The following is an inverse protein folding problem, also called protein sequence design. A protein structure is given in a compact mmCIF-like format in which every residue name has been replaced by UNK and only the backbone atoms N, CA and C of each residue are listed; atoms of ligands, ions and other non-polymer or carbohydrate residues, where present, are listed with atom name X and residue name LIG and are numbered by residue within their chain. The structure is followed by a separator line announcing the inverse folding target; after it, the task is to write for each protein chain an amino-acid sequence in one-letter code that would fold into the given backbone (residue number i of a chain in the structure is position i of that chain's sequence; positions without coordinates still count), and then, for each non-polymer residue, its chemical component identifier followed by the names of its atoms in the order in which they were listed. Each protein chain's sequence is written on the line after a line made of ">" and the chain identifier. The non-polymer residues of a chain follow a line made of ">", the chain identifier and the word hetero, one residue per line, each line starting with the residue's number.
data_IF_273896412316
#
_entry.id   IF_273896412316
#
_cell.length_a   1.000
_cell.length_b   1.000
_cell.length_c   1.000
_cell.angle_alpha   90.00
_cell.angle_beta   90.00
_cell.angle_gamma   90.00
#
_symmetry.space_group_name_H-M   'P 1'
#
loop_
_entity.id
_entity.type
_entity.pdbx_description
1 polymer ?
#
# COMPACT_ATOMS: atom_id res chain seq x y z
N UNK A 1 11.70 80.31 -6.16
CA UNK A 1 12.10 79.70 -4.79
C UNK A 1 10.83 78.59 -4.50
N UNK A 2 11.34 77.41 -4.65
CA UNK A 2 9.96 76.55 -4.78
C UNK A 2 10.96 75.24 -3.39
N UNK A 3 10.84 75.06 -2.75
CA UNK A 3 11.64 73.84 -1.73
C UNK A 3 10.49 73.18 -1.64
N UNK A 4 11.05 71.95 -2.36
CA UNK A 4 10.47 70.83 -2.41
C UNK A 4 10.69 69.85 -1.17
N UNK A 5 10.07 69.67 -0.73
CA UNK A 5 10.37 68.57 0.81
C UNK A 5 10.04 67.62 0.55
N UNK A 6 11.31 66.70 0.14
CA UNK A 6 11.12 65.27 -0.01
C UNK A 6 11.07 64.27 1.70
N UNK A 7 9.30 63.77 1.68
CA UNK A 7 9.15 62.85 2.67
C UNK A 7 9.69 61.42 2.48
N UNK A 8 11.09 61.03 3.17
CA UNK A 8 11.17 59.82 3.07
C UNK A 8 10.43 58.82 4.18
N UNK A 9 9.46 57.75 3.71
CA UNK A 9 8.90 56.84 3.52
C UNK A 9 9.88 56.16 4.17
N UNK A 10 10.11 55.83 5.74
CA UNK A 10 10.30 54.83 6.26
C UNK A 10 9.87 53.25 5.93
N UNK A 11 10.05 52.64 5.42
CA UNK A 11 9.18 51.21 4.80
C UNK A 11 10.17 50.40 5.54
N UNK A 12 9.15 50.52 7.00
CA UNK A 12 9.75 49.12 7.52
C UNK A 12 9.51 47.64 7.30
N UNK A 13 10.01 47.23 7.05
CA UNK A 13 10.33 46.30 6.27
C UNK A 13 10.07 44.93 7.50
N UNK A 14 9.22 44.49 7.70
CA UNK A 14 9.02 43.57 8.65
C UNK A 14 9.47 42.81 7.67
N UNK A 15 10.98 41.83 8.50
CA UNK A 15 11.18 40.19 8.05
C UNK A 15 10.23 39.93 8.87
N UNK A 16 9.17 38.63 8.28
CA UNK A 16 8.69 38.25 8.95
C UNK A 16 9.56 36.85 9.43
N UNK A 17 10.02 36.45 10.04
CA UNK A 17 10.70 35.45 10.67
C UNK A 17 9.79 34.28 10.40
N UNK A 18 10.02 33.50 9.49
CA UNK A 18 9.55 31.93 9.25
C UNK A 18 9.41 31.26 10.51
N UNK A 19 8.16 30.90 10.88
CA UNK A 19 8.32 30.06 11.49
C UNK A 19 8.97 28.88 11.40
N UNK A 20 9.47 28.52 12.94
CA UNK A 20 9.83 27.33 12.16
C UNK A 20 9.30 25.94 12.67
N UNK A 21 8.19 25.85 12.50
CA UNK A 21 7.60 24.91 12.44
C UNK A 21 8.36 23.67 11.70
N UNK A 22 8.00 22.21 12.32
CA UNK A 22 8.70 21.20 11.69
C UNK A 22 9.75 21.05 11.86
N UNK A 23 10.63 19.88 10.62
CA UNK A 23 11.64 19.46 11.15
C UNK A 23 13.05 20.20 11.69
N UNK A 24 13.71 19.93 12.72
CA UNK A 24 14.40 20.63 13.29
C UNK A 24 14.27 21.79 14.19
N UNK A 25 13.14 21.65 14.44
CA UNK A 25 12.56 22.47 15.47
C UNK A 25 12.40 21.68 16.96
N UNK A 26 12.19 21.95 18.03
CA UNK A 26 12.28 21.33 19.19
C UNK A 26 10.58 21.29 19.46
N UNK A 27 10.85 20.34 20.75
CA UNK A 27 9.00 19.55 21.55
C UNK A 27 8.67 20.82 21.60
N UNK A 28 7.34 20.18 21.04
CA UNK A 28 6.01 21.55 21.33
C UNK A 28 5.58 21.40 22.96
N UNK A 29 5.64 20.44 23.59
CA UNK A 29 5.57 20.12 24.63
C UNK A 29 6.59 20.56 25.97
N UNK A 30 7.80 21.30 25.32
CA UNK A 30 8.99 21.12 26.52
C UNK A 30 9.37 22.94 25.88
N UNK A 31 9.98 23.42 26.82
CA UNK A 31 10.26 24.99 26.49
C UNK A 31 11.64 25.00 25.69
N UNK A 32 11.79 25.61 24.76
CA UNK A 32 13.08 26.16 24.52
C UNK A 32 13.88 26.88 23.76
N UNK A 33 14.70 27.59 23.18
CA UNK A 33 14.82 28.80 22.83
C UNK A 33 14.53 29.45 21.19
N UNK A 34 14.57 28.39 20.81
CA UNK A 34 14.23 28.48 19.16
C UNK A 34 12.68 28.37 19.25
N UNK A 35 12.26 29.58 17.71
CA UNK A 35 10.98 29.74 17.68
C UNK A 35 10.92 28.50 17.31
N UNK A 36 8.84 28.11 17.25
CA UNK A 36 8.01 27.31 16.61
C UNK A 36 8.24 25.78 17.54
N UNK A 37 8.27 25.22 16.83
CA UNK A 37 7.87 23.51 17.58
C UNK A 37 7.53 22.66 16.27
N UNK A 38 8.18 21.35 16.38
CA UNK A 38 8.70 20.31 15.49
C UNK A 38 6.76 19.60 14.92
N UNK A 39 5.67 19.35 16.01
CA UNK A 39 4.63 19.29 15.25
C UNK A 39 4.34 20.30 14.31
N UNK A 40 4.08 20.11 12.73
CA UNK A 40 3.36 21.66 11.75
C UNK A 40 2.36 22.06 12.02
N UNK A 41 1.51 20.75 12.41
CA UNK A 41 0.07 21.02 12.83
C UNK A 41 -0.52 21.89 14.24
N UNK A 42 0.13 21.20 15.31
CA UNK A 42 0.09 21.94 16.77
C UNK A 42 1.17 23.48 16.83
N UNK A 43 1.95 23.81 16.19
CA UNK A 43 2.80 24.77 16.22
C UNK A 43 1.79 25.60 15.53
N UNK A 44 1.64 25.63 14.46
CA UNK A 44 0.58 26.93 13.37
C UNK A 44 -0.61 26.54 14.60
N UNK A 45 -1.32 25.76 14.67
CA UNK A 45 -2.58 26.11 16.03
C UNK A 45 -2.17 27.34 17.04
N UNK A 46 -0.52 27.26 17.47
CA UNK A 46 -0.29 28.04 18.52
C UNK A 46 0.11 29.25 18.09
N UNK A 47 0.91 29.38 16.85
CA UNK A 47 1.03 30.64 16.32
C UNK A 47 0.19 31.33 15.91
N UNK A 48 -1.24 30.58 15.77
CA UNK A 48 -2.24 31.74 14.98
C UNK A 48 -2.93 32.34 16.51
N UNK A 49 -2.77 31.90 17.59
CA UNK A 49 -2.67 31.92 18.96
C UNK A 49 -1.82 33.17 19.88
N UNK A 50 -0.85 32.83 19.16
CA UNK A 50 0.66 33.90 19.92
C UNK A 50 1.26 33.92 19.22
N UNK A 51 1.23 34.55 18.23
CA UNK A 51 2.77 35.01 17.24
C UNK A 51 4.11 34.78 17.85
N UNK A 52 4.68 35.73 19.03
CA UNK A 52 5.41 35.40 19.45
C UNK A 52 6.35 34.15 19.81
N UNK A 53 5.68 32.65 19.77
CA UNK A 53 5.93 31.30 19.94
C UNK A 53 6.95 31.12 18.56
N UNK A 54 6.70 31.81 17.64
CA UNK A 54 6.92 31.13 16.35
C UNK A 54 8.18 32.36 15.64
N UNK A 55 7.89 33.62 16.27
CA UNK A 55 8.53 34.71 16.23
C UNK A 55 9.97 35.28 17.16
N UNK A 56 9.80 34.52 18.05
CA UNK A 56 10.99 34.54 19.54
C UNK A 56 11.31 33.91 20.00
N UNK A 57 10.87 33.21 20.63
CA UNK A 57 11.11 31.68 21.52
C UNK A 57 9.80 30.78 21.71
N UNK A 58 9.62 29.48 21.79
CA UNK A 58 8.96 28.69 22.44
C UNK A 58 9.24 28.52 24.42
N UNK A 59 8.21 29.29 24.90
CA UNK A 59 8.36 29.46 26.10
C UNK A 59 7.05 28.47 26.62
N UNK A 60 6.85 29.20 28.29
CA UNK A 60 6.13 28.17 28.86
C UNK A 60 4.77 28.53 28.65
N UNK A 61 4.41 29.63 27.96
CA UNK A 61 2.75 30.31 27.74
C UNK A 61 2.71 29.77 26.13
N UNK A 62 3.65 29.05 25.16
CA UNK A 62 3.66 28.23 23.72
C UNK A 62 3.14 26.69 24.51
N UNK A 63 4.19 26.28 25.62
CA UNK A 63 3.86 24.98 25.70
C UNK A 63 2.49 24.81 26.88
N UNK A 64 1.95 25.69 27.38
CA UNK A 64 0.72 25.64 27.52
C UNK A 64 -0.12 26.27 26.75
N UNK A 65 -0.24 26.46 25.94
CA UNK A 65 -1.00 26.66 24.37
C UNK A 65 -1.14 25.20 23.80
N UNK A 66 0.09 24.70 23.34
CA UNK A 66 0.39 23.38 22.55
C UNK A 66 -0.79 22.35 23.62
N UNK A 67 -0.48 21.84 25.01
CA UNK A 67 -1.03 20.89 25.97
C UNK A 67 -2.60 20.88 25.96
N UNK A 68 -3.25 22.19 24.96
CA UNK A 68 -4.58 22.91 24.78
C UNK A 68 -4.78 22.15 23.29
N UNK A 69 -4.35 22.75 22.47
CA UNK A 69 -4.85 22.72 21.10
C UNK A 69 -4.44 21.66 19.99
N UNK A 70 -3.32 20.80 20.98
CA UNK A 70 -2.55 19.97 20.43
C UNK A 70 -2.93 18.48 20.37
N UNK A 71 -3.83 18.20 21.19
CA UNK A 71 -4.44 17.30 22.03
C UNK A 71 -4.96 15.84 20.21
N UNK A 72 -3.74 14.88 20.52
CA UNK A 72 -4.29 14.30 19.16
C UNK A 72 -3.54 14.43 18.65
N UNK A 73 -2.17 15.32 18.04
CA UNK A 73 -1.06 15.51 17.35
C UNK A 73 -0.01 14.72 17.99
N UNK A 74 0.15 14.29 16.99
CA UNK A 74 1.81 13.49 17.21
C UNK A 74 2.92 13.65 16.29
N UNK A 75 2.61 13.58 14.55
CA UNK A 75 3.41 14.05 13.43
C UNK A 75 3.78 15.20 13.65
N UNK A 76 4.66 15.85 12.63
CA UNK A 76 5.87 15.01 13.19
C UNK A 76 6.47 15.37 14.44
N UNK A 77 7.39 14.27 14.98
CA UNK A 77 7.87 14.39 16.42
C UNK A 77 9.36 13.87 16.21
N UNK A 78 10.47 14.07 17.25
CA UNK A 78 11.67 14.31 17.25
C UNK A 78 11.55 13.00 17.45
N UNK A 79 13.04 12.75 16.30
CA UNK A 79 13.52 10.74 16.33
C UNK A 79 13.45 10.65 14.50
N UNK A 80 14.82 9.92 14.43
CA UNK A 80 14.54 9.30 12.53
C UNK A 80 13.62 8.07 12.30
N UNK A 81 13.06 8.53 11.63
CA UNK A 81 11.73 6.97 11.37
C UNK A 81 12.08 5.84 10.93
N UNK A 82 13.61 5.33 10.58
CA UNK A 82 14.48 4.64 10.43
C UNK A 82 15.09 3.86 11.75
N UNK A 83 14.99 4.36 12.67
CA UNK A 83 15.53 4.08 14.24
C UNK A 83 15.17 4.08 15.27
N UNK A 84 15.50 3.24 16.32
CA UNK A 84 14.24 3.24 17.47
C UNK A 84 14.89 4.64 18.44
N UNK A 85 13.63 5.13 18.85
CA UNK A 85 13.48 6.31 19.88
C UNK A 85 12.37 6.11 20.93
N UNK A 86 12.82 6.84 21.96
CA UNK A 86 12.34 6.96 22.66
C UNK A 86 10.84 8.05 22.95
N UNK A 87 10.43 8.61 22.27
CA UNK A 87 9.46 9.43 21.35
C UNK A 87 8.25 9.08 20.89
N UNK A 88 7.18 9.27 21.03
CA UNK A 88 5.54 8.63 19.61
C UNK A 88 5.77 9.34 18.17
N UNK A 89 5.75 8.56 17.29
CA UNK A 89 6.00 9.27 16.04
C UNK A 89 7.30 9.26 15.19
N UNK A 90 7.72 9.78 14.29
CA UNK A 90 9.31 10.60 14.01
C UNK A 90 8.94 11.49 13.08
N UNK A 91 10.29 11.57 12.73
CA UNK A 91 10.44 13.40 12.37
C UNK A 91 10.09 13.42 10.94
N UNK A 92 9.66 12.81 9.53
CA UNK A 92 9.21 12.56 8.53
C UNK A 92 7.65 12.81 8.50
N UNK A 93 7.13 13.84 8.26
CA UNK A 93 5.84 14.15 8.81
C UNK A 93 4.93 13.21 8.06
N UNK A 94 5.13 12.69 6.97
CA UNK A 94 4.36 12.03 5.88
C UNK A 94 4.38 10.58 5.99
N UNK A 95 5.62 10.27 6.20
CA UNK A 95 6.05 8.49 6.77
C UNK A 95 5.30 8.53 8.24
N UNK A 96 5.59 9.42 9.42
CA UNK A 96 4.83 9.38 10.69
C UNK A 96 3.49 9.45 10.61
N UNK A 97 2.43 10.24 9.80
CA UNK A 97 0.76 10.04 9.52
C UNK A 97 1.09 8.82 8.83
N UNK A 98 1.17 8.10 7.70
CA UNK A 98 1.43 6.83 7.40
C UNK A 98 1.23 5.73 8.44
N UNK A 99 2.21 5.54 8.95
CA UNK A 99 2.47 4.88 10.01
C UNK A 99 1.65 4.74 11.33
N UNK A 100 1.24 6.20 11.76
CA UNK A 100 -0.07 6.40 12.59
C UNK A 100 -1.14 5.83 11.90
N UNK A 101 -1.90 6.20 11.12
CA UNK A 101 -2.83 5.56 10.25
C UNK A 101 -2.82 3.90 10.50
N UNK A 102 -1.94 3.46 9.77
CA UNK A 102 -1.14 1.95 9.70
C UNK A 102 -1.40 0.97 11.24
N UNK A 103 -0.40 1.87 12.12
CA UNK A 103 -0.37 1.12 13.41
C UNK A 103 -0.55 2.44 14.37
N UNK A 104 -1.24 2.12 15.05
CA UNK A 104 -1.60 2.86 16.46
C UNK A 104 -0.35 3.41 17.07
N UNK A 105 0.03 1.67 17.22
CA UNK A 105 1.57 1.84 18.27
C UNK A 105 2.46 2.28 18.59
N UNK A 106 2.44 2.96 16.72
CA UNK A 106 3.86 3.75 16.71
C UNK A 106 3.82 5.19 17.33
N UNK A 107 2.45 5.68 17.05
CA UNK A 107 1.98 7.12 17.85
C UNK A 107 1.34 7.23 19.15
N UNK A 108 1.12 6.27 19.99
CA UNK A 108 0.47 5.91 20.69
C UNK A 108 1.49 5.48 21.70
N UNK A 109 2.87 5.30 21.76
CA UNK A 109 3.60 3.96 22.30
C UNK A 109 5.09 5.00 21.57
N UNK A 110 6.39 4.42 22.28
CA UNK A 110 7.66 4.78 22.07
C UNK A 110 7.88 4.15 20.33
N UNK A 111 8.63 4.81 19.64
CA UNK A 111 8.50 4.66 18.47
C UNK A 111 9.87 3.28 18.40
N UNK A 112 9.48 2.16 18.52
CA UNK A 112 10.36 1.02 18.72
C UNK A 112 10.77 0.40 17.13
N UNK A 113 11.65 -0.86 17.43
CA UNK A 113 12.66 -1.48 16.26
C UNK A 113 11.96 -1.89 15.51
N UNK A 114 10.13 -2.31 15.78
CA UNK A 114 9.33 -2.53 14.79
C UNK A 114 8.56 -1.84 13.90
N UNK A 115 8.59 0.07 14.73
CA UNK A 115 8.05 0.84 13.36
C UNK A 115 9.00 1.45 12.86
N UNK A 116 10.19 1.23 13.25
CA UNK A 116 11.72 1.29 12.66
C UNK A 116 11.63 0.68 11.29
N UNK A 117 11.36 -0.66 11.63
CA UNK A 117 11.64 -1.46 10.29
C UNK A 117 10.50 -1.37 9.52
N UNK A 118 8.89 -0.96 9.84
CA UNK A 118 7.88 -1.09 8.92
C UNK A 118 7.83 0.09 8.37
N UNK A 119 9.10 1.45 8.98
CA UNK A 119 9.29 3.16 7.82
C UNK A 119 9.97 2.45 7.05
N UNK A 120 11.60 1.53 7.28
CA UNK A 120 12.17 1.15 5.98
C UNK A 120 11.48 0.51 5.53
N UNK A 121 10.35 -0.40 5.37
CA UNK A 121 9.85 -1.02 4.50
C UNK A 121 8.78 -0.01 3.54
N UNK A 122 8.04 0.80 4.81
CA UNK A 122 6.89 1.29 3.89
C UNK A 122 6.86 2.75 3.47
N UNK A 123 8.17 3.62 3.91
CA UNK A 123 8.31 4.51 3.57
C UNK A 123 9.35 5.02 3.25
N UNK A 124 10.23 4.14 3.09
CA UNK A 124 11.51 4.40 1.43
C UNK A 124 10.91 3.99 0.20
N UNK A 125 9.97 2.80 0.27
CA UNK A 125 9.00 2.43 -0.94
C UNK A 125 8.44 3.67 -1.49
N UNK A 126 9.32 4.36 -2.94
CA UNK A 126 8.43 5.34 -3.74
C UNK A 126 7.20 5.03 -4.10
N UNK A 127 6.08 6.17 -4.28
CA UNK A 127 4.73 5.74 -4.69
C UNK A 127 4.98 5.79 -6.00
N UNK A 128 4.30 5.47 -6.85
CA UNK A 128 4.17 4.57 -8.18
C UNK A 128 2.89 4.51 -8.86
N UNK A 129 2.80 4.43 -10.14
CA UNK A 129 1.68 4.54 -11.04
C UNK A 129 1.77 3.39 -12.05
N UNK A 130 0.45 2.71 -11.88
CA UNK A 130 0.78 0.78 -12.32
C UNK A 130 -0.25 1.85 -13.99
N UNK A 131 0.21 1.10 -14.85
CA UNK A 131 -0.53 0.70 -16.30
C UNK A 131 -1.44 0.01 -16.48
N UNK A 132 -2.75 0.24 -16.26
CA UNK A 132 -4.07 -1.01 -16.45
C UNK A 132 -4.56 -1.09 -18.08
N UNK A 133 -3.67 -1.90 -18.61
CA UNK A 133 -4.47 -2.88 -19.38
C UNK A 133 -5.28 -2.53 -20.31
N UNK A 134 -5.52 -1.67 -21.44
CA UNK A 134 -6.89 -1.49 -22.10
C UNK A 134 -8.20 -2.38 -22.35
N UNK A 135 -7.60 -3.97 -22.38
CA UNK A 135 -8.26 -5.13 -22.35
C UNK A 135 -9.05 -5.27 -20.57
N UNK A 136 -8.20 -4.96 -19.50
CA UNK A 136 -8.66 -4.47 -18.30
C UNK A 136 -10.17 -4.68 -18.24
N UNK A 137 -11.04 -5.50 -17.41
CA UNK A 137 -12.56 -5.15 -17.05
C UNK A 137 -12.04 -4.22 -15.94
N UNK A 138 -13.00 -3.04 -15.74
CA UNK A 138 -12.82 -1.91 -14.81
C UNK A 138 -13.75 -2.74 -13.63
N UNK A 139 -13.75 -2.75 -12.57
CA UNK A 139 -14.72 -2.88 -11.24
C UNK A 139 -15.77 -2.07 -11.49
N UNK A 140 -17.26 -2.06 -11.18
CA UNK A 140 -18.42 -1.70 -11.46
C UNK A 140 -18.43 -0.25 -10.17
N UNK A 141 -17.23 -0.43 -9.08
CA UNK A 141 -16.91 0.44 -8.25
C UNK A 141 -15.91 1.33 -7.89
N UNK A 142 -16.15 2.50 -7.28
CA UNK A 142 -14.98 3.46 -7.57
C UNK A 142 -14.31 3.20 -5.33
N UNK A 143 -13.09 3.78 -5.25
CA UNK A 143 -12.60 3.58 -3.73
C UNK A 143 -14.04 4.28 -2.76
N UNK A 144 -14.97 4.84 -2.33
CA UNK A 144 -15.71 4.68 -1.32
C UNK A 144 -17.19 4.12 -1.87
N UNK A 145 -17.21 3.55 -2.56
CA UNK A 145 -18.07 2.63 -3.06
C UNK A 145 -17.74 0.58 -2.45
N UNK A 146 -18.74 0.04 -1.73
CA UNK A 146 -18.17 -1.58 -1.31
C UNK A 146 -18.89 -2.06 -1.75
N UNK A 147 -18.61 -2.39 -2.92
CA UNK A 147 -19.67 -3.59 -3.93
C UNK A 147 -19.24 -5.10 -3.65
N UNK A 148 -17.67 -5.38 -3.62
CA UNK A 148 -17.82 -6.91 -3.57
C UNK A 148 -17.07 -7.09 -2.59
N UNK A 149 -17.13 -7.00 -1.09
CA UNK A 149 -16.43 -6.92 -0.06
C UNK A 149 -16.49 -8.58 0.26
N UNK A 150 -17.38 -9.47 -0.28
CA UNK A 150 -17.40 -10.57 0.40
C UNK A 150 -17.68 -11.20 0.88
N UNK A 151 -17.17 -11.85 1.79
CA UNK A 151 -17.32 -11.87 3.15
C UNK A 151 -17.34 -10.87 4.53
N UNK A 152 -16.56 -9.94 4.23
CA UNK A 152 -17.11 -8.70 5.09
C UNK A 152 -18.51 -8.09 5.06
N UNK A 153 -19.19 -8.40 4.07
CA UNK A 153 -20.48 -8.03 3.74
C UNK A 153 -21.54 -8.06 4.68
N UNK A 154 -22.77 -8.08 5.05
CA UNK A 154 -24.32 -8.84 5.57
C UNK A 154 -24.45 -9.59 4.87
N UNK A 155 -24.49 -9.63 3.31
CA UNK A 155 -24.73 -10.47 2.29
C UNK A 155 -23.45 -10.20 1.79
N UNK A 156 -22.82 -11.31 1.21
CA UNK A 156 -21.85 -11.39 -0.05
C UNK A 156 -22.16 -11.20 -0.51
N UNK A 157 -21.58 -10.20 -1.65
CA UNK A 157 -21.01 -10.17 -3.05
C UNK A 157 -19.72 -10.08 -3.46
N UNK A 158 -19.74 -10.56 -4.54
CA UNK A 158 -18.48 -11.15 -5.23
C UNK A 158 -18.13 -10.36 -6.34
N UNK A 159 -17.29 -9.79 -7.08
CA UNK A 159 -16.85 -10.19 -8.74
C UNK A 159 -16.94 -11.11 -8.80
N UNK A 160 -16.95 -11.72 -10.22
CA UNK A 160 -16.69 -12.49 -11.09
C UNK A 160 -15.40 -12.87 -11.89
N UNK A 161 -14.92 -14.06 -11.33
CA UNK A 161 -13.48 -13.67 -12.74
C UNK A 161 -13.25 -15.41 -12.98
N UNK A 162 -12.33 -15.33 -14.09
CA UNK A 162 -12.45 -16.73 -15.17
C UNK A 162 -11.01 -16.83 -15.63
N UNK A 163 -10.44 -17.94 -16.37
CA UNK A 163 -9.13 -17.99 -16.84
C UNK A 163 -9.28 -17.49 -18.12
N UNK A 164 -7.96 -16.14 -18.22
CA UNK A 164 -8.11 -15.69 -19.12
C UNK A 164 -7.81 -14.19 -19.17
N UNK A 165 -8.68 -13.89 -17.57
CA UNK A 165 -9.51 -12.50 -17.57
C UNK A 165 -8.89 -11.29 -17.02
N UNK A 166 -8.47 -9.84 -17.32
CA UNK A 166 -7.87 -9.22 -16.75
C UNK A 166 -8.80 -8.21 -15.63
N UNK A 167 -8.45 -7.75 -14.81
CA UNK A 167 -9.26 -7.12 -14.08
C UNK A 167 -8.90 -6.01 -13.68
N UNK A 168 -9.49 -4.69 -13.12
CA UNK A 168 -8.84 -3.77 -12.82
C UNK A 168 -9.72 -2.90 -11.53
N UNK A 169 -9.16 -2.40 -10.66
CA UNK A 169 -10.24 -1.83 -9.47
C UNK A 169 -9.18 -0.71 -8.32
N UNK A 170 -10.39 -0.62 -7.36
CA UNK A 170 -9.51 0.20 -6.19
C UNK A 170 -9.41 0.12 -5.36
N UNK A 171 -8.35 -0.29 -4.26
CA UNK A 171 -8.70 -0.76 -3.28
C UNK A 171 -8.32 1.11 -1.89
N UNK A 172 -9.45 0.58 -1.10
CA UNK A 172 -9.51 1.61 -0.02
C UNK A 172 -9.24 0.82 0.98
N UNK A 173 -9.26 1.37 2.17
CA UNK A 173 -8.82 0.54 4.26
C UNK A 173 -9.25 1.53 4.99
N UNK A 174 -9.87 2.65 4.53
CA UNK A 174 -10.83 3.67 5.77
C UNK A 174 -12.35 2.69 5.86
N UNK A 175 -12.69 3.37 7.42
CA UNK A 175 -13.68 2.36 7.63
C UNK A 175 -14.95 2.54 6.94
N UNK A 176 -16.11 1.81 6.38
CA UNK A 176 -15.36 0.08 6.38
C UNK A 176 -14.83 0.33 5.24
N UNK A 177 -13.67 -0.81 4.74
CA UNK A 177 -12.76 -1.05 4.33
C UNK A 177 -12.73 -1.18 3.21
N UNK A 178 -12.14 -1.84 1.89
CA UNK A 178 -12.10 -2.35 0.60
C UNK A 178 -11.66 -3.29 0.43
N UNK A 179 -12.14 -3.99 -0.08
CA UNK A 179 -11.67 -5.76 0.10
C UNK A 179 -12.32 -6.57 -1.54
N UNK A 180 -11.31 -6.73 -2.72
CA UNK A 180 -12.17 -6.61 -4.03
C UNK A 180 -11.74 -8.69 -3.84
N UNK A 181 -12.94 -9.04 -4.02
CA UNK A 181 -13.25 -10.30 -3.71
C UNK A 181 -14.09 -10.92 -5.12
N UNK A 182 -13.03 -11.98 -5.85
CA UNK A 182 -13.39 -12.45 -7.09
C UNK A 182 -13.61 -13.80 -7.10
N UNK A 183 -14.69 -14.20 -7.12
CA UNK A 183 -15.47 -15.92 -7.23
C UNK A 183 -15.31 -16.66 -8.48
N UNK A 184 -14.10 -17.47 -8.22
CA UNK A 184 -13.69 -18.29 -9.55
C UNK A 184 -14.33 -19.58 -9.03
N UNK A 185 -14.30 -20.53 -10.22
CA UNK A 185 -15.05 -22.01 -9.77
C UNK A 185 -15.17 -22.67 -11.03
N UNK A 186 -14.37 -24.21 -10.92
CA UNK A 186 -13.84 -25.02 -11.58
C UNK A 186 -14.47 -26.27 -11.13
N UNK A 187 -14.28 -27.04 -12.82
CA UNK A 187 -15.17 -28.34 -12.34
C UNK A 187 -14.44 -29.63 -13.08
N UNK A 188 -12.94 -28.98 -12.96
CA UNK A 188 -12.13 -30.18 -12.98
C UNK A 188 -10.44 -29.33 -12.08
N UNK A 189 -9.69 -30.09 -11.83
CA UNK A 189 -8.28 -29.79 -11.07
C UNK A 189 -7.89 -29.09 -12.01
N UNK A 190 -7.13 -27.64 -11.25
CA UNK A 190 -6.53 -26.69 -12.32
C UNK A 190 -6.04 -25.84 -11.45
N UNK A 191 -4.49 -25.43 -11.90
CA UNK A 191 -3.52 -24.79 -11.42
C UNK A 191 -4.01 -22.86 -11.60
N UNK A 192 -3.89 -22.12 -10.74
CA UNK A 192 -4.24 -21.04 -11.33
C UNK A 192 -3.16 -20.39 -10.94
N UNK A 193 -2.60 -19.45 -11.50
CA UNK A 193 -1.76 -18.11 -11.52
C UNK A 193 -2.38 -16.93 -11.27
N UNK A 194 -2.56 -16.56 -10.59
CA UNK A 194 -3.48 -14.94 -10.34
C UNK A 194 -2.41 -14.04 -9.98
N UNK A 195 -2.16 -13.40 -10.55
CA UNK A 195 -0.83 -11.74 -10.83
C UNK A 195 -1.82 -11.16 -10.26
N UNK A 196 -0.84 -9.78 -9.11
CA UNK A 196 -1.55 -8.57 -9.21
C UNK A 196 -0.75 -7.32 -9.35
N UNK A 197 -1.19 -6.51 -9.46
CA UNK A 197 -0.18 -5.28 -10.21
C UNK A 197 -0.53 -3.84 -9.27
N UNK A 198 -0.39 -3.40 -8.34
CA UNK A 198 -1.05 -2.82 -7.34
C UNK A 198 0.28 -1.19 -7.26
N UNK A 199 -0.54 -0.06 -7.20
CA UNK A 199 0.17 1.41 -6.28
C UNK A 199 0.34 1.07 -5.07
N UNK A 200 0.07 0.41 -4.55
CA UNK A 200 -0.19 0.26 -2.47
C UNK A 200 0.68 -1.27 -2.39
N UNK A 201 1.56 -1.56 -1.07
CA UNK A 201 1.89 -2.77 -0.74
C UNK A 201 0.20 -4.13 -1.18
N UNK A 202 0.53 -4.76 -2.24
CA UNK A 202 -0.64 -5.89 -2.41
C UNK A 202 -0.52 -6.91 -1.83
N UNK A 203 -1.63 -7.39 -1.04
CA UNK A 203 -1.48 -8.49 -0.91
C UNK A 203 -2.82 -9.16 -1.41
N UNK A 204 -2.85 -10.44 -1.72
CA UNK A 204 -3.60 -11.73 -2.44
C UNK A 204 -4.22 -12.95 -0.91
N UNK A 205 -5.30 -12.87 -0.71
CA UNK A 205 -5.79 -14.28 -0.37
C UNK A 205 -6.73 -15.45 -1.01
N UNK A 206 -5.89 -16.09 -1.06
CA UNK A 206 -7.00 -17.51 -1.89
C UNK A 206 -7.70 -18.22 -1.23
N UNK A 207 -8.67 -18.38 -1.04
CA UNK A 207 -9.96 -18.71 -0.22
C UNK A 207 -11.02 -20.14 -0.23
N UNK A 208 -10.90 -20.40 0.64
CA UNK A 208 -11.63 -21.49 0.36
C UNK A 208 -12.73 -21.55 1.34
N UNK A 209 -13.60 -22.47 1.21
CA UNK A 209 -14.64 -22.82 2.16
C UNK A 209 -16.19 -22.06 2.22
N UNK A 210 -16.86 -21.34 3.13
CA UNK A 210 -18.00 -20.30 2.97
C UNK A 210 -18.05 -19.40 4.08
N UNK A 211 -18.55 -17.92 3.69
CA UNK A 211 -18.53 -17.14 4.30
C UNK A 211 -19.39 -17.34 5.63
N UNK A 212 -20.21 -18.41 5.86
CA UNK A 212 -20.80 -18.42 6.96
C UNK A 212 -19.78 -19.41 8.07
N UNK A 213 -18.82 -19.83 7.94
CA UNK A 213 -18.11 -20.49 8.45
C UNK A 213 -17.81 -22.03 7.82
N UNK A 214 -16.88 -22.75 7.96
CA UNK A 214 -15.23 -22.20 8.11
C UNK A 214 -15.04 -21.56 6.73
N UNK A 215 -14.42 -20.36 6.46
CA UNK A 215 -13.39 -20.10 5.92
C UNK A 215 -12.07 -19.77 6.10
N UNK A 216 -11.06 -20.73 5.34
CA UNK A 216 -9.98 -20.64 5.00
C UNK A 216 -9.17 -20.13 3.83
N UNK A 217 -7.87 -19.73 4.40
CA UNK A 217 -6.60 -19.18 3.47
C UNK A 217 -6.15 -20.98 3.09
N UNK A 218 -6.44 -20.96 1.71
CA UNK A 218 -5.66 -22.32 0.49
C UNK A 218 -4.10 -21.48 0.87
N UNK A 219 -4.10 -20.27 -0.09
CA UNK A 219 -2.72 -19.20 -0.09
C UNK A 219 -2.41 -18.07 0.14
N UNK A 220 -1.42 -17.55 0.14
CA UNK A 220 -1.92 -15.61 0.27
C UNK A 220 -0.03 -15.90 -0.47
N UNK A 221 -0.11 -14.20 -0.89
CA UNK A 221 1.00 -13.49 -0.99
C UNK A 221 1.11 -12.10 -0.72
N UNK A 222 1.81 -11.77 -0.49
CA UNK A 222 2.13 -10.10 -0.70
C UNK A 222 3.33 -9.43 -1.25
N UNK A 223 3.24 -8.32 -1.81
CA UNK A 223 4.80 -7.74 -2.29
C UNK A 223 4.66 -6.16 -2.50
N UNK A 224 5.63 -5.47 -2.69
CA UNK A 224 5.63 -4.06 -2.80
C UNK A 224 5.04 -3.33 -3.80
N UNK A 225 4.70 -2.39 -3.44
CA UNK A 225 4.25 -1.16 -4.64
C UNK A 225 5.05 -1.39 -6.12
N UNK A 226 3.67 -1.72 -7.08
CA UNK A 226 4.29 -1.78 -8.59
C UNK A 226 5.32 -2.87 -8.99
N UNK A 227 5.62 -3.83 -8.04
CA UNK A 227 6.24 -5.39 -7.77
C UNK A 227 5.02 -6.19 -8.65
N UNK A 228 5.15 -7.34 -9.68
CA UNK A 228 4.12 -7.82 -9.73
C UNK A 228 4.04 -8.93 -8.63
N UNK A 229 2.72 -9.16 -7.88
CA UNK A 229 2.24 -10.32 -7.09
C UNK A 229 1.98 -11.45 -7.60
N UNK A 230 2.45 -12.67 -8.05
CA UNK A 230 2.07 -14.08 -8.06
C UNK A 230 1.74 -14.66 -7.34
N UNK A 231 0.70 -15.25 -7.41
CA UNK A 231 -0.03 -16.28 -6.15
C UNK A 231 -0.16 -17.72 -7.09
N UNK A 232 -0.01 -18.75 -7.31
CA UNK A 232 0.32 -19.88 -7.76
C UNK A 232 -0.50 -20.62 -6.82
N UNK A 233 -1.52 -21.20 -7.39
CA UNK A 233 -2.68 -22.63 -6.36
C UNK A 233 -3.00 -23.62 -7.38
N UNK A 234 -2.93 -25.19 -6.35
CA UNK A 234 -3.67 -25.96 -7.56
C UNK A 234 -4.99 -26.14 -6.88
N UNK A 235 -6.32 -26.13 -7.25
CA UNK A 235 -7.55 -25.51 -6.99
C UNK A 235 -8.50 -27.35 -7.56
N UNK A 236 -8.65 -28.32 -6.85
CA UNK A 236 -10.08 -29.30 -6.69
C UNK A 236 -10.80 -28.28 -7.34
N UNK A 237 -11.67 -29.25 -8.26
CA UNK A 237 -13.48 -29.17 -8.18
C UNK A 237 -14.36 -28.44 -7.24
N UNK A 238 -14.66 -26.71 -7.50
CA UNK A 238 -15.28 -26.21 -5.98
C UNK A 238 -15.30 -24.50 -6.40
N UNK A 239 -15.87 -23.67 -5.64
CA UNK A 239 -15.77 -22.21 -5.70
C UNK A 239 -14.52 -22.16 -4.94
N UNK A 240 -14.39 -21.38 -4.99
CA UNK A 240 -13.00 -20.00 -4.31
C UNK A 240 -13.14 -18.99 -4.35
N UNK A 241 -12.50 -18.27 -4.12
CA UNK A 241 -12.11 -16.74 -3.83
C UNK A 241 -10.65 -15.97 -4.27
N UNK A 242 -10.60 -15.32 -4.82
CA UNK A 242 -9.09 -14.45 -4.27
C UNK A 242 -9.93 -12.88 -4.34
N UNK A 243 -8.95 -12.84 -3.01
CA UNK A 243 -9.21 -11.53 -2.32
C UNK A 243 -7.81 -10.42 -2.34
N UNK A 244 -8.00 -9.42 -3.11
CA UNK A 244 -7.06 -8.44 -3.20
C UNK A 244 -7.22 -7.49 -2.38
N UNK A 245 -5.94 -7.33 -1.33
CA UNK A 245 -6.32 -6.44 -0.30
C UNK A 245 -4.77 -5.64 0.04
N UNK A 246 -4.45 -4.22 0.49
CA UNK A 246 -3.32 -4.01 1.19
C UNK A 246 -2.42 -5.30 2.27
N UNK A 247 -1.31 -5.43 2.15
CA UNK A 247 -0.26 -5.89 3.19
C UNK A 247 0.80 -6.34 3.22
N UNK A 248 1.16 -7.04 3.85
CA UNK A 248 3.03 -7.60 3.72
C UNK A 248 2.67 -9.17 4.09
N UNK A 249 3.95 -9.73 4.18
CA UNK A 249 3.91 -10.86 4.30
C UNK A 249 3.35 -11.61 5.37
N UNK A 250 3.48 -10.51 6.67
CA UNK A 250 3.07 -10.56 8.17
C UNK A 250 1.69 -10.45 8.59
N UNK A 251 1.12 -9.48 7.85
CA UNK A 251 -0.44 -9.01 8.28
C UNK A 251 -0.74 -8.35 6.94
N UNK A 252 -2.41 -7.85 6.95
CA UNK A 252 -3.13 -7.14 6.39
C UNK A 252 -3.16 -6.27 7.15
N UNK A 253 -3.38 -5.18 5.97
CA UNK A 253 -3.10 -3.83 6.18
C UNK A 253 -4.96 -2.93 6.69
N UNK A 254 -5.26 -2.72 7.45
CA UNK A 254 -6.78 -2.26 7.78
C UNK A 254 -6.85 -1.08 7.84
N UNK A 255 -6.19 -0.15 7.85
CA UNK A 255 -6.41 1.62 7.67
C UNK A 255 -5.00 1.80 6.79
N UNK A 256 -4.96 3.26 6.79
CA UNK A 256 -3.72 3.90 5.61
C UNK A 256 -3.64 4.27 4.41
N UNK A 257 -5.09 4.15 3.71
CA UNK A 257 -5.37 3.88 2.39
C UNK A 257 -6.39 4.61 2.59
N UNK A 258 -6.98 5.86 2.50
CA UNK A 258 -8.31 6.39 2.46
C UNK A 258 -8.03 6.40 1.22
N UNK A 259 -9.49 6.40 0.78
CA UNK A 259 -9.97 6.45 -0.77
C UNK A 259 -9.54 8.44 -1.44
N UNK A 260 -9.53 8.14 -2.04
CA UNK A 260 -8.90 9.95 -2.67
C UNK A 260 -10.11 10.47 -3.49
N UNK A 261 -11.07 10.00 -3.49
CA UNK A 261 -12.11 10.21 -4.18
C UNK A 261 -13.51 11.05 -3.70
N UNK A 262 -14.06 12.42 -3.74
CA UNK A 262 -15.00 12.81 -3.26
C UNK A 262 -16.24 12.08 -3.18
N UNK A 263 -16.93 11.52 -2.64
CA UNK A 263 -18.41 10.91 -2.38
C UNK A 263 -19.29 12.41 -2.48
N UNK A 264 -19.76 12.77 -3.75
CA UNK A 264 -20.91 14.13 -3.99
C UNK A 264 -22.16 13.56 -3.55
N UNK A 265 -22.57 12.29 -2.92
CA UNK A 265 -24.19 12.20 -1.94
C UNK A 265 -23.85 12.69 -0.04
N UNK A 266 -22.47 12.84 0.08
CA UNK A 266 -21.78 12.57 1.24
C UNK A 266 -21.71 13.86 1.76
N UNK A 267 -22.86 13.87 3.35
CA UNK A 267 -22.84 14.63 4.15
C UNK A 267 -21.84 15.65 4.34
N UNK A 268 -21.59 17.06 4.53
CA UNK A 268 -21.12 18.09 4.75
C UNK A 268 -20.05 17.33 5.40
N UNK A 269 -18.31 17.29 5.77
CA UNK A 269 -17.63 16.64 6.82
C UNK A 269 -17.80 17.44 8.11
N UNK A 270 -17.93 16.77 9.22
CA UNK A 270 -18.19 17.69 10.76
C UNK A 270 -16.72 18.41 10.23
N UNK A 271 -17.00 19.96 11.00
CA UNK A 271 -15.93 20.89 11.15
C UNK A 271 -14.65 20.36 12.25
N UNK A 272 -15.29 19.36 13.12
CA UNK A 272 -14.37 18.89 13.92
C UNK A 272 -13.44 17.52 13.75
N UNK A 273 -14.01 17.03 12.54
CA UNK A 273 -13.64 15.76 11.97
C UNK A 273 -12.09 15.99 11.32
N UNK A 274 -11.12 15.33 11.94
CA UNK A 274 -9.78 15.72 11.09
C UNK A 274 -10.10 15.25 9.75
N UNK A 275 -9.35 16.61 8.66
CA UNK A 275 -9.56 15.90 7.09
C UNK A 275 -8.54 15.06 6.72
N UNK A 276 -9.26 14.51 6.30
CA UNK A 276 -9.13 13.05 5.75
C UNK A 276 -7.47 13.57 4.60
N UNK A 277 -6.40 13.17 5.07
CA UNK A 277 -5.10 13.24 4.15
C UNK A 277 -5.26 11.87 3.11
N UNK A 278 -4.70 12.75 1.75
CA UNK A 278 -4.51 10.98 0.61
C UNK A 278 -4.08 10.37 1.16
N UNK A 279 -3.53 9.15 0.61
CA UNK A 279 -2.92 7.76 0.83
C UNK A 279 -1.93 8.21 0.30
N UNK A 280 -0.25 8.21 1.21
CA UNK A 280 0.80 7.60 0.87
C UNK A 280 1.21 7.17 -0.51
N UNK A 281 0.31 6.01 -0.75
CA UNK A 281 0.19 5.23 -2.26
C UNK A 281 -0.89 5.66 -3.17
N UNK A 282 -0.76 5.52 -4.44
CA UNK A 282 -1.88 5.15 -5.16
C UNK A 282 -2.55 3.23 -5.09
N UNK A 283 -3.88 4.10 -5.40
CA UNK A 283 -5.14 3.02 -4.77
C UNK A 283 -5.31 2.26 -5.68
N UNK A 284 -4.95 2.29 -7.27
CA UNK A 284 -5.09 1.03 -8.74
C UNK A 284 -4.23 0.21 -8.37
N UNK A 285 -5.31 -0.96 -9.00
CA UNK A 285 -4.58 -2.07 -9.36
C UNK A 285 -5.05 -3.01 -10.31
N UNK A 286 -4.56 -3.72 -11.35
CA UNK A 286 -4.87 -4.68 -11.94
C UNK A 286 -4.70 -5.96 -11.63
N UNK A 287 -5.38 -7.26 -11.94
CA UNK A 287 -5.25 -8.53 -11.81
C UNK A 287 -5.67 -9.20 -12.63
N UNK A 288 -4.93 -10.36 -12.74
CA UNK A 288 -5.15 -11.20 -13.96
C UNK A 288 -5.04 -12.83 -13.17
N UNK A 289 -5.74 -13.52 -14.11
CA UNK A 289 -5.88 -14.89 -13.61
C UNK A 289 -5.74 -15.55 -15.04
N UNK A 290 -4.42 -16.50 -15.07
CA UNK A 290 -4.22 -17.96 -15.69
C UNK A 290 -4.54 -19.29 -15.48
N UNK A 291 -4.66 -20.04 -15.79
CA UNK A 291 -5.07 -21.50 -15.92
C UNK A 291 -4.21 -22.30 -16.58
N UNK A 292 -3.74 -23.31 -15.58
CA UNK A 292 -3.33 -24.39 -16.39
C UNK A 292 -3.86 -25.70 -16.12
N UNK A 293 -4.21 -26.72 -16.80
CA UNK A 293 -4.69 -27.50 -16.63
C UNK A 293 -4.11 -28.93 -15.64
N UNK A 294 -3.22 -28.67 -14.87
CA UNK A 294 -1.92 -29.29 -14.57
C UNK A 294 -1.28 -28.39 -13.18
N UNK A 295 -1.84 -29.64 -12.26
CA UNK A 295 -1.45 -29.03 -10.64
C UNK A 295 -0.05 -29.60 -10.32
N UNK A 296 0.83 -28.81 -10.14
CA UNK A 296 1.92 -29.17 -9.76
C UNK A 296 3.06 -29.42 -10.51
N UNK A 297 2.70 -28.93 -11.85
CA UNK A 297 3.87 -28.71 -13.13
C UNK A 297 4.26 -28.13 -13.09
N UNK A 298 5.90 -27.85 -13.68
CA UNK A 298 6.68 -26.88 -13.56
C UNK A 298 5.88 -25.74 -14.96
N UNK A 299 5.77 -24.58 -14.77
CA UNK A 299 5.79 -23.91 -16.08
C UNK A 299 6.34 -23.78 -16.93
N UNK A 300 5.32 -23.76 -18.34
CA UNK A 300 6.41 -23.45 -19.12
C UNK A 300 6.86 -22.16 -19.97
N UNK A 301 6.22 -21.20 -19.14
CA UNK A 301 7.16 -19.97 -18.55
C UNK A 301 8.49 -20.26 -17.83
N UNK A 302 9.24 -20.48 -18.18
CA UNK A 302 10.39 -21.01 -17.22
C UNK A 302 11.14 -19.90 -16.77
N UNK A 303 11.38 -18.70 -17.49
CA UNK A 303 12.07 -17.43 -16.50
C UNK A 303 11.20 -16.53 -16.03
N UNK A 304 10.09 -16.74 -15.74
CA UNK A 304 8.64 -16.08 -15.35
C UNK A 304 8.44 -14.65 -15.71
N UNK A 305 8.89 -14.49 -17.46
CA UNK A 305 8.56 -12.79 -17.53
C UNK A 305 7.13 -12.64 -18.12
N UNK A 306 6.06 -13.81 -17.97
CA UNK A 306 4.82 -13.83 -17.83
C UNK A 306 4.30 -14.23 -19.43
N UNK A 307 5.47 -14.49 -20.23
CA UNK A 307 5.25 -15.16 -21.48
C UNK A 307 5.91 -16.23 -21.67
N UNK A 308 5.31 -17.48 -22.53
CA UNK A 308 6.09 -18.62 -23.20
C UNK A 308 6.66 -18.38 -24.36
N UNK A 309 7.55 -18.24 -24.63
CA UNK A 309 8.34 -17.54 -25.85
C UNK A 309 9.66 -18.89 -26.39
N UNK A 310 10.40 -17.97 -27.46
CA UNK A 310 11.59 -17.98 -27.61
C UNK A 310 12.57 -18.35 -26.52
N UNK A 311 12.74 -17.76 -25.38
CA UNK A 311 13.89 -17.30 -24.07
C UNK A 311 13.71 -18.65 -23.66
N UNK A 312 12.28 -18.97 -23.02
CA UNK A 312 11.94 -20.56 -22.68
C UNK A 312 12.11 -21.91 -23.11
N UNK A 313 11.85 -22.01 -24.25
CA UNK A 313 12.22 -23.02 -25.44
C UNK A 313 14.24 -23.20 -25.29
N UNK A 314 14.65 -21.85 -25.22
CA UNK A 314 16.01 -21.52 -25.50
C UNK A 314 16.68 -22.21 -23.57
N UNK A 315 15.99 -21.75 -22.73
CA UNK A 315 16.19 -22.36 -21.30
C UNK A 315 16.02 -23.98 -21.68
N UNK A 316 14.97 -24.57 -22.06
CA UNK A 316 14.44 -25.60 -21.83
C UNK A 316 15.24 -26.83 -23.13
N UNK A 317 16.04 -26.62 -23.89
CA UNK A 317 16.85 -26.85 -24.70
C UNK A 317 18.28 -26.49 -24.27
N UNK A 318 18.51 -25.98 -23.14
CA UNK A 318 19.93 -25.59 -22.56
C UNK A 318 19.67 -27.19 -21.79
N UNK A 319 18.50 -27.75 -21.09
CA UNK A 319 18.70 -28.83 -20.20
C UNK A 319 18.39 -29.75 -20.44
N UNK A 320 18.58 -29.99 -22.05
CA UNK A 320 18.15 -31.26 -22.68
C UNK A 320 18.57 -32.29 -22.24
N UNK A 321 17.91 -33.63 -21.43
CA UNK A 321 18.46 -34.59 -20.77
C UNK A 321 18.07 -34.75 -19.65
N UNK A 322 18.55 -35.69 -18.86
CA UNK A 322 18.43 -35.76 -17.46
C UNK A 322 18.29 -34.50 -16.35
N UNK A 323 18.20 -34.72 -14.98
CA UNK A 323 18.13 -33.32 -14.56
C UNK A 323 19.35 -33.60 -13.73
N UNK A 324 20.13 -33.11 -13.06
CA UNK A 324 21.08 -32.84 -12.29
C UNK A 324 20.70 -32.31 -10.50
N UNK A 325 20.33 -34.24 -10.46
CA UNK A 325 19.95 -34.13 -8.54
C UNK A 325 18.02 -33.84 -8.28
N UNK A 326 18.04 -33.93 -6.90
CA UNK A 326 17.01 -34.01 -6.77
C UNK A 326 16.04 -32.64 -6.72
N UNK A 327 16.41 -31.71 -7.48
CA UNK A 327 15.97 -30.60 -7.65
C UNK A 327 15.57 -30.04 -8.62
N UNK A 328 15.40 -31.22 -9.19
CA UNK A 328 14.77 -31.32 -11.14
C UNK A 328 15.73 -30.16 -11.98
N UNK A 329 15.39 -29.82 -12.72
CA UNK A 329 16.09 -28.26 -13.58
C UNK A 329 14.78 -28.19 -14.27
N UNK A 330 15.09 -26.50 -14.99
CA UNK A 330 13.75 -25.53 -14.93
C UNK A 330 12.90 -26.59 -16.52
N UNK A 331 13.59 -27.47 -17.19
CA UNK A 331 13.11 -27.37 -18.48
C UNK A 331 12.49 -29.12 -18.50
N UNK A 332 11.87 -29.17 -16.90
CA UNK A 332 11.82 -30.75 -16.90
C UNK A 332 9.73 -30.45 -16.55
N UNK A 333 9.34 -30.11 -17.16
CA UNK A 333 7.90 -29.73 -17.20
C UNK A 333 6.74 -30.80 -16.88
N UNK A 334 7.29 -32.04 -17.05
CA UNK A 334 6.82 -33.01 -16.53
C UNK A 334 6.99 -33.98 -15.09
N UNK A 335 7.92 -33.20 -14.50
CA UNK A 335 8.59 -33.81 -13.64
C UNK A 335 9.28 -35.04 -12.90
N UNK A 336 9.59 -35.66 -14.66
CA UNK A 336 9.82 -37.04 -14.68
C UNK A 336 11.34 -37.00 -14.46
N UNK A 337 11.95 -36.34 -14.32
CA UNK A 337 13.20 -36.20 -14.24
C UNK A 337 14.18 -35.99 -15.48
N UNK A 338 13.53 -35.89 -16.54
CA UNK A 338 14.06 -36.28 -17.63
C UNK A 338 13.58 -34.97 -18.75
N UNK A 339 14.52 -33.46 -19.22
CA UNK A 339 13.98 -32.68 -20.08
C UNK A 339 13.97 -33.32 -21.72
N UNK A 340 12.75 -33.47 -22.53
CA UNK A 340 12.57 -34.35 -22.89
C UNK A 340 11.83 -34.16 -24.85
N UNK A 341 11.15 -34.40 -25.57
CA UNK A 341 10.28 -34.36 -26.45
C UNK A 341 8.78 -34.15 -25.73
N UNK A 342 8.52 -34.63 -24.81
CA UNK A 342 7.22 -34.12 -23.56
C UNK A 342 7.26 -32.93 -23.23
N UNK A 343 8.47 -32.44 -22.65
CA UNK A 343 8.43 -31.03 -21.82
C UNK A 343 8.56 -29.95 -23.26
N UNK A 344 8.88 -30.29 -24.39
CA UNK A 344 9.04 -29.16 -25.36
C UNK A 344 7.64 -28.94 -26.06
N UNK A 345 6.84 -30.42 -25.98
CA UNK A 345 5.05 -31.00 -26.36
C UNK A 345 4.49 -29.80 -25.37
N UNK A 346 5.05 -29.87 -24.22
CA UNK A 346 4.13 -29.11 -23.00
C UNK A 346 4.38 -27.62 -22.97
N UNK A 347 5.78 -26.96 -23.35
CA UNK A 347 6.53 -25.47 -23.46
C UNK A 347 5.35 -24.86 -24.95
N UNK A 348 5.59 -25.84 -26.12
CA UNK A 348 4.77 -25.54 -27.09
C UNK A 348 3.25 -25.30 -27.20
N UNK A 349 2.59 -26.15 -26.37
CA UNK A 349 1.17 -25.98 -26.22
C UNK A 349 0.84 -25.03 -25.02
N UNK A 350 1.44 -24.09 -24.37
CA UNK A 350 1.52 -22.60 -23.57
C UNK A 350 2.10 -21.80 -24.15
N UNK A 351 2.13 -21.94 -25.71
CA UNK A 351 3.28 -20.59 -26.32
C UNK A 351 2.04 -19.62 -26.71
N UNK A 352 2.58 -18.59 -25.73
CA UNK A 352 1.89 -17.15 -25.24
C UNK A 352 2.48 -15.63 -26.47
N UNK A 353 3.74 -15.90 -27.27
CA UNK A 353 4.15 -15.43 -27.56
C UNK A 353 4.79 -13.59 -27.29
#
# INVERSE_FOLDING_TARGET
>A
MRIVIVAMLLVCIRSYAIAQCGEGAGDCYEVHPEPGCIMTECCDRVCEVDPICCEISWNENCVIQAKKLCVGIVCPSEGACDQFHPSPGCDDEDCCNFLCDYDGFCCGGIWDEVCAAEAELLCETPACEVTIDPEAIPEDEICYQRLNDGCNMETPVFGSISCGMIISGTYASNTPRDTDWYQFTTTEPVETTFVVHAEFPAQVLVLGGQCAGPIFVIDQGAENPCVPLEVRTCLDPGTYWFCVSAGNQWRSFYSGFPCDQEDPDAPPPDPDDPVQKPSFYGLRYQASLSCSPRCGQPDPDINADGFVDGIDLGILLANWGGCPGPAGCPGDLDDDGVVNGIDLGILLAGWTR
#
